data_IF_884698766385
#
_entry.id   IF_884698766385
#
_cell.length_a   1.000
_cell.length_b   1.000
_cell.length_c   1.000
_cell.angle_alpha   90.00
_cell.angle_beta   90.00
_cell.angle_gamma   90.00
#
_symmetry.space_group_name_H-M   'P 1'
#
loop_
_entity.id
_entity.type
_entity.pdbx_description
1 polymer ?
#
# COMPACT_ATOMS: atom_id res chain seq x y z
N UNK A 1 -10.40 -4.23 -20.70
CA UNK A 1 -8.86 -4.08 -20.11
C UNK A 1 -8.78 -3.82 -18.71
N UNK A 2 -7.86 -4.59 -18.02
CA UNK A 2 -8.26 -3.80 -17.13
C UNK A 2 -6.42 -3.27 -16.62
N UNK A 3 -6.16 -2.54 -16.17
CA UNK A 3 -4.85 -2.02 -15.81
C UNK A 3 -4.74 -1.95 -13.96
N UNK A 4 -3.51 -2.25 -13.58
CA UNK A 4 -2.76 -2.09 -11.85
C UNK A 4 -2.53 -0.77 -12.15
N UNK A 5 -2.12 -0.10 -11.65
CA UNK A 5 -1.64 1.58 -11.89
C UNK A 5 -1.04 2.13 -10.38
N UNK A 6 -0.10 2.55 -10.60
CA UNK A 6 0.89 3.21 -9.20
C UNK A 6 1.49 4.53 -9.82
N UNK A 7 1.38 5.37 -8.52
CA UNK A 7 1.78 6.54 -8.65
C UNK A 7 2.69 6.39 -7.90
N UNK A 8 4.15 6.80 -8.13
CA UNK A 8 5.45 6.21 -7.36
C UNK A 8 6.15 8.10 -7.05
N UNK A 9 5.37 8.97 -7.68
CA UNK A 9 6.00 10.27 -7.89
C UNK A 9 4.92 11.12 -8.55
N UNK A 10 4.52 12.61 -7.63
CA UNK A 10 3.62 13.42 -8.61
C UNK A 10 2.24 12.98 -8.58
N UNK A 11 1.54 13.77 -9.51
CA UNK A 11 0.37 13.33 -9.19
C UNK A 11 -0.13 13.52 -11.02
N UNK A 12 -1.61 12.61 -11.22
CA UNK A 12 -1.97 12.37 -12.96
C UNK A 12 -3.02 12.84 -13.01
N UNK A 13 -3.32 13.63 -13.76
CA UNK A 13 -4.70 14.02 -13.95
C UNK A 13 -5.26 13.48 -15.04
N UNK A 14 -6.42 12.75 -15.50
CA UNK A 14 -6.84 11.90 -16.85
C UNK A 14 -8.23 12.04 -17.16
N UNK A 15 -8.81 12.42 -17.79
CA UNK A 15 -10.33 12.47 -18.43
C UNK A 15 -10.58 11.23 -18.83
N UNK A 16 -11.44 10.32 -18.44
CA UNK A 16 -11.33 9.09 -18.90
C UNK A 16 -13.04 8.93 -19.14
N UNK A 17 -13.95 8.81 -20.06
CA UNK A 17 -14.94 8.53 -20.12
C UNK A 17 -15.88 9.79 -20.25
N UNK A 18 -14.96 11.18 -20.15
CA UNK A 18 -15.72 11.97 -19.27
C UNK A 18 -15.74 12.34 -18.08
N UNK A 19 -15.10 11.69 -17.27
CA UNK A 19 -15.04 11.72 -15.81
C UNK A 19 -13.04 11.63 -15.20
N UNK A 20 -13.32 13.00 -14.74
CA UNK A 20 -11.86 13.48 -14.06
C UNK A 20 -11.12 12.19 -13.29
N UNK A 21 -9.83 11.98 -13.31
CA UNK A 21 -9.24 11.34 -12.60
C UNK A 21 -7.93 11.87 -12.08
N UNK A 22 -7.86 11.60 -10.61
CA UNK A 22 -6.62 11.38 -10.12
C UNK A 22 -6.24 10.39 -9.16
N UNK A 23 -4.62 10.32 -9.62
CA UNK A 23 -4.16 9.16 -9.04
C UNK A 23 -3.07 9.78 -8.29
N UNK A 24 -2.74 9.96 -7.01
CA UNK A 24 -2.01 11.13 -6.21
C UNK A 24 -0.59 9.95 -5.89
N UNK A 25 0.81 11.13 -5.78
CA UNK A 25 1.82 9.94 -5.06
C UNK A 25 1.60 8.99 -4.24
N UNK A 26 2.28 7.91 -4.06
CA UNK A 26 1.92 6.60 -3.15
C UNK A 26 0.79 6.35 -3.00
N UNK A 27 -0.17 6.37 -4.14
CA UNK A 27 -1.54 5.65 -4.54
C UNK A 27 -1.52 4.48 -5.63
N UNK A 28 -2.19 3.02 -5.54
CA UNK A 28 -2.57 3.17 -6.46
C UNK A 28 -3.74 2.97 -7.10
N UNK A 29 -3.88 2.35 -8.34
CA UNK A 29 -5.66 2.07 -8.20
C UNK A 29 -5.53 0.65 -9.44
N UNK A 30 -6.71 -0.07 -9.03
CA UNK A 30 -6.92 -1.30 -10.32
C UNK A 30 -8.48 -0.65 -11.32
N UNK A 31 -8.12 -0.20 -12.21
CA UNK A 31 -8.99 0.13 -13.10
C UNK A 31 -9.23 -0.55 -13.93
N UNK A 32 -10.55 -0.15 -14.40
CA UNK A 32 -11.67 -1.38 -15.49
C UNK A 32 -11.81 -0.45 -16.58
N UNK A 33 -11.63 -0.34 -17.92
CA UNK A 33 -12.10 -0.03 -19.33
C UNK A 33 -12.52 -0.32 -19.76
N UNK A 34 -13.79 -0.03 -20.80
CA UNK A 34 -14.28 -0.96 -21.88
C UNK A 34 -14.77 -0.09 -22.84
N UNK A 35 -14.65 0.35 -24.48
CA UNK A 35 -14.77 1.05 -25.15
C UNK A 35 -14.58 2.94 -24.31
N UNK A 36 -13.32 2.78 -24.28
CA UNK A 36 -12.99 4.54 -23.92
C UNK A 36 -12.15 5.37 -24.66
N UNK A 37 -12.28 6.87 -24.86
CA UNK A 37 -11.83 7.85 -25.14
C UNK A 37 -11.19 8.62 -23.54
N UNK A 38 -9.44 8.75 -23.13
CA UNK A 38 -8.94 9.02 -22.55
C UNK A 38 -8.47 10.27 -23.08
N UNK A 39 -8.43 11.56 -22.42
CA UNK A 39 -7.55 12.47 -22.74
C UNK A 39 -6.30 12.45 -21.66
N UNK A 40 -5.21 12.77 -21.07
CA UNK A 40 -4.10 13.06 -20.50
C UNK A 40 -3.67 14.81 -20.56
N UNK A 41 -3.95 15.38 -19.43
CA UNK A 41 -3.04 16.30 -18.90
C UNK A 41 -1.98 16.03 -18.33
N UNK A 42 -0.60 16.74 -19.42
CA UNK A 42 0.05 16.49 -18.99
C UNK A 42 0.83 17.22 -17.36
N UNK A 43 1.57 16.95 -15.85
CA UNK A 43 1.50 17.46 -15.18
C UNK A 43 2.46 18.84 -15.62
N UNK A 44 1.90 20.08 -14.98
CA UNK A 44 2.63 21.37 -15.20
C UNK A 44 4.28 21.19 -14.39
N UNK A 45 4.88 20.96 -14.19
CA UNK A 45 6.23 21.28 -13.61
C UNK A 45 6.84 20.11 -12.56
N UNK A 46 5.70 18.95 -12.37
CA UNK A 46 6.00 18.11 -11.59
C UNK A 46 6.64 16.63 -12.55
N UNK A 47 7.83 16.03 -11.84
CA UNK A 47 8.20 14.70 -12.47
C UNK A 47 7.45 13.76 -11.34
N UNK A 48 6.24 13.33 -12.86
CA UNK A 48 5.42 12.27 -12.57
C UNK A 48 6.06 10.85 -13.13
N UNK A 49 6.29 10.08 -12.27
CA UNK A 49 6.40 8.48 -12.50
C UNK A 49 5.28 7.97 -12.23
N UNK A 50 5.19 7.11 -13.02
CA UNK A 50 3.70 5.55 -12.50
C UNK A 50 4.46 4.45 -12.96
N UNK A 51 3.90 3.44 -12.75
CA UNK A 51 4.00 2.02 -13.16
C UNK A 51 2.68 1.74 -13.20
N UNK A 52 2.37 0.83 -14.43
CA UNK A 52 1.04 0.37 -14.49
C UNK A 52 1.53 -1.39 -15.37
N UNK A 53 0.32 -2.10 -14.80
CA UNK A 53 0.53 -3.62 -15.21
C UNK A 53 -1.01 -3.96 -15.97
N UNK A 54 -0.86 -3.84 -17.43
CA UNK A 54 -1.76 -5.00 -17.77
C UNK A 54 -2.43 -6.07 -17.09
N UNK A 55 -3.65 -6.28 -17.37
CA UNK A 55 -4.08 -7.29 -16.40
C UNK A 55 -5.05 -8.04 -17.51
N UNK A 56 -4.81 -9.17 -17.85
CA UNK A 56 -5.62 -10.26 -18.86
C UNK A 56 -7.30 -10.12 -17.75
N UNK A 57 -8.62 -10.41 -18.77
CA UNK A 57 -9.70 -10.35 -18.23
C UNK A 57 -9.97 -11.62 -17.56
N UNK A 58 -9.31 -12.75 -18.82
CA UNK A 58 -9.41 -13.67 -17.80
C UNK A 58 -8.84 -14.26 -16.51
N UNK A 59 -7.58 -13.70 -16.50
CA UNK A 59 -6.85 -13.90 -15.50
C UNK A 59 -7.63 -13.12 -14.52
N UNK A 60 -8.11 -11.87 -14.33
CA UNK A 60 -8.77 -11.50 -13.38
C UNK A 60 -9.84 -11.68 -12.86
N UNK A 61 -10.39 -12.72 -13.92
CA UNK A 61 -11.88 -13.45 -13.79
C UNK A 61 -11.51 -14.74 -13.16
N UNK A 62 -10.14 -15.72 -13.39
CA UNK A 62 -10.15 -16.67 -12.46
C UNK A 62 -10.01 -16.07 -11.14
N UNK A 63 -8.84 -15.38 -11.00
CA UNK A 63 -8.16 -14.84 -9.40
C UNK A 63 -9.32 -14.50 -9.27
N UNK A 64 -10.42 -13.94 -9.65
CA UNK A 64 -11.46 -13.61 -8.34
C UNK A 64 -12.52 -14.76 -8.44
N UNK A 65 -12.25 -15.66 -9.41
CA UNK A 65 -13.36 -16.91 -8.73
C UNK A 65 -12.95 -17.55 -7.61
N UNK A 66 -11.50 -17.98 -7.76
CA UNK A 66 -10.64 -18.52 -6.93
C UNK A 66 -11.08 -17.70 -4.91
N UNK A 67 -11.37 -16.63 -5.24
CA UNK A 67 -11.18 -15.70 -3.54
C UNK A 67 -13.05 -15.87 -3.80
N UNK A 68 -13.39 -15.41 -4.58
CA UNK A 68 -15.02 -15.12 -4.62
C UNK A 68 -15.62 -17.05 -4.00
N UNK A 69 -15.25 -18.26 -4.27
CA UNK A 69 -15.43 -19.24 -3.88
C UNK A 69 -15.93 -19.51 -2.48
N UNK A 70 -14.47 -18.74 -1.69
CA UNK A 70 -14.47 -18.59 -0.02
C UNK A 70 -15.85 -17.89 0.48
N UNK A 71 -16.58 -17.00 -0.30
CA UNK A 71 -17.68 -16.16 -0.27
C UNK A 71 -19.48 -16.18 -0.84
N UNK A 72 -19.08 -16.59 -1.56
CA UNK A 72 -20.43 -16.77 -2.67
C UNK A 72 -20.86 -15.85 -3.06
N UNK A 73 -19.26 -15.16 -3.65
CA UNK A 73 -20.22 -13.58 -4.27
C UNK A 73 -19.34 -14.06 -5.58
N UNK A 74 -19.67 -13.62 -6.67
CA UNK A 74 -19.38 -13.23 -8.40
C UNK A 74 -19.13 -12.45 -8.56
N UNK A 75 -17.58 -11.89 -8.85
CA UNK A 75 -17.16 -10.88 -8.62
C UNK A 75 -16.41 -11.05 -10.55
N UNK A 76 -16.70 -10.48 -11.43
CA UNK A 76 -16.53 -10.61 -12.85
C UNK A 76 -16.53 -9.23 -13.27
N UNK A 77 -15.91 -9.09 -14.26
CA UNK A 77 -15.17 -8.15 -14.79
C UNK A 77 -16.65 -7.39 -15.21
N UNK A 78 -17.48 -7.90 -16.21
CA UNK A 78 -18.71 -6.97 -16.65
C UNK A 78 -19.75 -6.94 -15.83
N UNK A 79 -19.45 -7.41 -14.28
CA UNK A 79 -20.40 -6.81 -13.36
C UNK A 79 -20.25 -5.98 -12.56
N UNK A 80 -18.90 -5.70 -12.78
CA UNK A 80 -17.63 -4.65 -11.91
C UNK A 80 -18.45 -3.28 -13.11
N UNK A 81 -18.24 -3.48 -14.67
CA UNK A 81 -18.46 -2.08 -15.15
C UNK A 81 -19.64 -1.89 -15.07
N UNK A 82 -20.65 -2.77 -14.98
CA UNK A 82 -22.20 -2.42 -15.36
C UNK A 82 -22.63 -1.96 -16.42
N UNK A 83 -21.94 -1.99 -17.44
CA UNK A 83 -22.23 -1.06 -18.51
C UNK A 83 -21.54 0.33 -18.97
N UNK A 84 -20.77 0.80 -17.98
CA UNK A 84 -20.09 1.51 -17.98
C UNK A 84 -18.54 1.37 -18.60
N UNK A 85 -18.20 2.83 -18.93
CA UNK A 85 -16.58 2.78 -19.71
C UNK A 85 -15.48 2.78 -18.81
N UNK A 86 -15.74 2.92 -17.83
CA UNK A 86 -14.90 3.67 -16.84
C UNK A 86 -15.04 3.08 -15.34
N UNK A 87 -14.35 2.06 -14.49
CA UNK A 87 -14.61 2.17 -13.17
C UNK A 87 -13.24 1.76 -12.25
N UNK A 88 -12.97 2.32 -11.33
CA UNK A 88 -11.56 2.49 -10.90
C UNK A 88 -12.19 1.60 -9.04
N UNK A 89 -10.97 0.86 -8.52
CA UNK A 89 -10.78 0.99 -7.12
C UNK A 89 -9.28 1.43 -6.67
N UNK A 90 -9.94 2.94 -5.95
CA UNK A 90 -8.40 3.21 -5.31
C UNK A 90 -7.58 2.47 -4.24
N UNK A 91 -6.53 2.44 -3.78
CA UNK A 91 -5.90 1.84 -2.82
C UNK A 91 -4.96 2.32 -2.03
N UNK A 92 -4.22 2.39 -1.14
CA UNK A 92 -2.95 2.93 -0.83
C UNK A 92 -2.12 1.66 -0.90
N UNK A 93 -0.81 2.53 -0.93
CA UNK A 93 0.23 1.33 -1.23
C UNK A 93 1.20 1.16 0.53
N UNK A 94 0.73 0.16 0.62
CA UNK A 94 1.80 -0.57 2.05
C UNK A 94 3.20 -0.67 1.12
N UNK A 95 3.99 -0.55 2.26
CA UNK A 95 5.77 -0.29 1.60
C UNK A 95 5.91 -1.47 1.37
N UNK A 96 5.42 -2.96 2.02
CA UNK A 96 6.14 -4.26 0.96
C UNK A 96 5.54 -4.28 -0.40
N UNK A 97 4.38 -3.29 -0.65
CA UNK A 97 3.55 -3.30 -1.84
C UNK A 97 4.73 -2.27 -3.32
N UNK A 98 5.18 -1.30 -2.39
CA UNK A 98 6.10 -0.31 -2.71
C UNK A 98 7.46 -0.98 -2.76
N UNK A 99 8.23 -1.51 -2.41
CA UNK A 99 9.04 -2.55 -2.53
C UNK A 99 9.43 -3.35 -3.50
N UNK A 100 8.04 -4.35 -3.80
CA UNK A 100 7.75 -5.07 -4.33
C UNK A 100 7.92 -4.57 -6.25
N UNK A 101 7.42 -3.20 -6.14
CA UNK A 101 7.09 -2.45 -7.48
C UNK A 101 8.27 -2.02 -7.99
N UNK A 102 9.30 -1.42 -6.64
CA UNK A 102 10.70 -0.74 -6.69
C UNK A 102 11.54 -1.87 -7.62
N UNK A 103 11.33 -2.97 -7.31
CA UNK A 103 12.10 -4.34 -7.58
C UNK A 103 11.54 -4.72 -9.18
N UNK A 104 10.65 -4.54 -8.99
CA UNK A 104 9.66 -5.00 -10.65
C UNK A 104 10.28 -4.09 -11.28
N UNK A 105 10.51 -3.13 -11.33
CA UNK A 105 10.61 -1.48 -12.00
C UNK A 105 12.27 -1.68 -12.06
N UNK A 106 13.42 -2.29 -11.25
CA UNK A 106 14.69 -2.41 -11.66
C UNK A 106 14.64 -3.83 -12.18
N UNK A 107 14.11 -4.90 -12.06
CA UNK A 107 14.43 -6.07 -13.03
C UNK A 107 14.01 -5.75 -14.09
N UNK A 108 12.90 -4.87 -14.93
CA UNK A 108 12.48 -4.26 -16.16
C UNK A 108 13.84 -3.71 -16.56
N UNK A 109 14.27 -2.88 -15.85
CA UNK A 109 15.28 -1.99 -16.76
C UNK A 109 17.01 -2.87 -16.79
N UNK A 110 16.77 -4.06 -16.26
CA UNK A 110 18.09 -5.13 -16.19
C UNK A 110 18.06 -6.07 -17.55
N UNK A 111 19.42 -5.92 -18.28
CA UNK A 111 19.72 -6.41 -18.77
C UNK A 111 19.27 -7.93 -18.83
N UNK A 112 19.32 -8.93 -17.28
CA UNK A 112 19.21 -10.19 -17.35
C UNK A 112 17.80 -10.59 -16.16
N UNK A 113 17.14 -9.46 -17.15
CA UNK A 113 15.61 -9.89 -16.82
C UNK A 113 14.95 -10.98 -17.07
N UNK A 114 14.08 -11.64 -15.46
CA UNK A 114 13.76 -13.06 -15.39
C UNK A 114 12.21 -12.93 -16.38
N UNK A 115 11.34 -12.89 -17.13
CA UNK A 115 10.41 -13.06 -17.29
C UNK A 115 9.33 -13.98 -16.34
N UNK A 116 9.72 -15.16 -15.87
CA UNK A 116 9.06 -15.91 -14.67
C UNK A 116 8.78 -14.91 -13.35
N UNK A 117 10.29 -14.46 -12.77
CA UNK A 117 10.18 -13.81 -11.64
C UNK A 117 9.47 -12.39 -11.69
N UNK A 118 9.07 -12.07 -13.04
CA UNK A 118 8.50 -10.63 -13.50
C UNK A 118 6.81 -10.87 -13.15
N UNK A 119 6.47 -12.02 -14.25
CA UNK A 119 5.49 -12.71 -13.79
C UNK A 119 4.55 -12.99 -12.61
N UNK A 120 5.78 -13.75 -11.49
CA UNK A 120 5.63 -14.06 -10.32
C UNK A 120 5.30 -12.33 -10.03
N UNK A 121 5.72 -11.71 -9.29
CA UNK A 121 5.80 -10.79 -8.89
C UNK A 121 4.34 -10.08 -9.32
N UNK A 122 3.99 -9.93 -10.32
CA UNK A 122 2.77 -9.29 -10.93
C UNK A 122 1.92 -10.09 -10.35
N UNK A 123 1.88 -11.32 -10.31
CA UNK A 123 0.61 -12.03 -9.61
C UNK A 123 0.64 -11.93 -8.26
N UNK A 124 1.79 -11.73 -7.57
CA UNK A 124 1.55 -11.73 -6.00
C UNK A 124 1.08 -10.62 -5.85
N UNK A 125 1.53 -9.18 -6.37
CA UNK A 125 0.93 -7.70 -5.99
C UNK A 125 -0.78 -7.92 -6.94
N UNK A 126 -0.86 -8.41 -7.59
CA UNK A 126 -2.26 -8.63 -8.09
C UNK A 126 -3.27 -9.18 -6.80
N UNK A 127 -2.83 -10.40 -6.51
CA UNK A 127 -3.51 -11.26 -5.38
C UNK A 127 -3.58 -10.35 -4.09
N UNK A 128 -2.72 -9.67 -3.53
CA UNK A 128 -2.58 -8.74 -2.42
C UNK A 128 -3.66 -7.53 -2.88
N UNK A 129 -3.93 -7.28 -3.65
CA UNK A 129 -4.61 -5.56 -3.82
C UNK A 129 -5.86 -6.50 -4.21
N UNK A 130 -6.33 -7.97 -4.76
CA UNK A 130 -7.51 -8.05 -5.05
C UNK A 130 -8.30 -8.57 -3.63
N UNK A 131 -7.53 -9.56 -2.80
CA UNK A 131 -7.63 -9.40 -0.89
C UNK A 131 -8.07 -7.88 -0.29
N UNK A 132 -7.32 -6.88 -0.27
CA UNK A 132 -7.52 -5.82 0.10
C UNK A 132 -8.98 -5.05 -0.46
N UNK A 133 -9.32 -5.20 -1.95
CA UNK A 133 -10.41 -4.32 -2.58
C UNK A 133 -11.73 -4.90 -2.45
N UNK A 134 -11.20 -6.54 -2.36
CA UNK A 134 -12.43 -6.79 -2.17
C UNK A 134 -13.21 -7.73 -1.06
N UNK A 135 -12.42 -6.91 0.21
CA UNK A 135 -12.61 -7.26 1.73
C UNK A 135 -12.28 -8.59 1.86
N UNK A 136 -11.47 -9.43 1.40
CA UNK A 136 -11.18 -11.07 1.24
C UNK A 136 -10.81 -11.20 2.36
N UNK A 137 -10.04 -10.57 3.33
CA UNK A 137 -9.45 -11.02 4.61
C UNK A 137 -10.26 -12.04 5.30
N UNK A 138 -10.51 -12.92 5.63
CA UNK A 138 -11.13 -14.12 6.59
C UNK A 138 -11.46 -12.93 8.06
N UNK A 139 -12.68 -13.12 8.11
CA UNK A 139 -12.87 -12.28 9.50
C UNK A 139 -12.34 -13.21 10.33
N UNK A 140 -11.05 -12.51 11.46
CA UNK A 140 -10.15 -13.15 12.10
C UNK A 140 -11.56 -13.66 13.30
N UNK A 141 -10.94 -14.39 13.54
CA UNK A 141 -12.39 -16.06 14.44
C UNK A 141 -12.25 -15.07 15.75
N UNK A 142 -13.49 -15.08 16.60
CA UNK A 142 -13.79 -13.82 17.43
C UNK A 142 -14.09 -12.56 17.25
N UNK A 143 -13.84 -11.97 16.22
CA UNK A 143 -13.95 -10.76 15.59
C UNK A 143 -15.12 -10.47 15.30
N UNK A 144 -16.04 -9.36 15.50
CA UNK A 144 -17.22 -8.84 14.46
C UNK A 144 -16.69 -7.71 13.68
N UNK A 145 -17.49 -7.47 12.81
CA UNK A 145 -17.41 -6.57 11.79
C UNK A 145 -17.17 -5.19 12.06
N UNK A 146 -18.04 -4.69 13.31
CA UNK A 146 -17.60 -3.63 13.94
C UNK A 146 -16.62 -3.24 14.64
N UNK A 147 -15.60 -4.66 15.37
CA UNK A 147 -14.58 -5.04 15.80
C UNK A 147 -13.32 -4.92 15.02
N UNK A 148 -13.41 -5.17 13.35
CA UNK A 148 -12.53 -5.30 12.45
C UNK A 148 -12.33 -3.61 11.78
N UNK A 149 -13.84 -2.39 11.77
CA UNK A 149 -14.01 -1.35 11.64
C UNK A 149 -13.15 -0.73 13.11
N UNK A 150 -13.92 -0.92 14.35
CA UNK A 150 -12.54 -0.61 15.36
C UNK A 150 -11.28 -0.47 15.08
N UNK A 151 -10.55 -1.97 14.80
CA UNK A 151 -9.41 -1.73 14.21
C UNK A 151 -8.91 -1.24 13.25
N UNK A 152 -9.09 -0.98 12.14
CA UNK A 152 -9.15 0.43 11.23
C UNK A 152 -9.25 1.34 11.63
N UNK A 153 -9.63 1.41 12.60
CA UNK A 153 -9.68 3.25 13.06
C UNK A 153 -8.38 3.31 14.00
N UNK A 154 -8.13 2.67 15.15
CA UNK A 154 -6.90 1.97 16.02
C UNK A 154 -5.39 2.49 14.65
N UNK A 155 -5.51 1.81 13.51
CA UNK A 155 -4.30 2.00 12.96
C UNK A 155 -4.43 3.18 12.25
N UNK A 156 -5.33 3.95 11.54
CA UNK A 156 -5.45 5.26 10.83
C UNK A 156 -4.85 6.20 12.43
N UNK A 157 -5.32 6.18 13.75
CA UNK A 157 -4.53 6.80 14.68
C UNK A 157 -2.95 6.63 14.61
N UNK A 158 -2.54 5.41 14.81
CA UNK A 158 -1.23 5.45 14.72
C UNK A 158 -0.54 6.01 13.47
N UNK A 159 -0.97 5.98 12.39
CA UNK A 159 -0.93 6.86 11.43
C UNK A 159 -0.49 8.00 11.42
N UNK A 160 -1.79 8.68 12.43
CA UNK A 160 -1.92 10.16 12.26
C UNK A 160 -0.78 10.83 13.59
N UNK A 161 -0.47 9.96 14.41
CA UNK A 161 0.05 10.26 15.33
C UNK A 161 1.50 9.36 16.09
N UNK A 162 2.04 9.06 14.58
CA UNK A 162 3.14 8.28 15.08
C UNK A 162 4.69 9.03 15.83
N UNK A 163 4.48 9.87 16.02
CA UNK A 163 5.65 10.69 16.44
C UNK A 163 5.55 10.61 18.32
N UNK A 164 4.23 10.93 17.97
CA UNK A 164 3.68 11.06 20.12
C UNK A 164 2.12 10.11 20.23
N UNK A 165 2.32 8.81 19.61
CA UNK A 165 1.37 7.99 19.64
C UNK A 165 0.80 7.65 21.08
N UNK A 166 -0.76 7.16 20.90
CA UNK A 166 -1.51 7.09 22.42
C UNK A 166 -0.72 5.90 22.54
N UNK A 167 -1.01 5.83 24.61
CA UNK A 167 -0.60 4.51 25.28
C UNK A 167 -1.64 3.32 24.55
N UNK A 168 -1.41 2.19 24.48
CA UNK A 168 -1.99 0.99 24.03
C UNK A 168 -3.25 0.78 24.82
N UNK A 169 -3.63 1.76 26.40
CA UNK A 169 -4.81 1.42 26.97
C UNK A 169 -5.53 2.68 26.60
N UNK A 170 -5.03 3.74 26.11
CA UNK A 170 -5.63 5.06 25.75
C UNK A 170 -6.21 5.03 24.34
N UNK A 171 -5.64 4.03 23.46
CA UNK A 171 -6.18 3.54 21.78
C UNK A 171 -7.05 2.84 22.03
N UNK A 172 -6.77 1.71 23.19
CA UNK A 172 -8.00 0.85 22.92
C UNK A 172 -9.35 1.67 23.37
N UNK A 173 -9.14 2.89 24.05
CA UNK A 173 -10.61 3.25 24.82
C UNK A 173 -10.73 4.21 23.43
N UNK A 174 -9.81 4.80 22.94
CA UNK A 174 -10.55 5.52 21.52
C UNK A 174 -11.22 5.35 20.79
N UNK A 175 -10.68 3.92 20.46
CA UNK A 175 -11.72 2.78 19.54
C UNK A 175 -13.09 2.04 19.68
N UNK A 176 -12.68 2.46 21.30
CA UNK A 176 -13.93 1.48 22.39
C UNK A 176 -14.13 -0.36 21.78
N UNK A 177 -12.50 -0.47 22.09
CA UNK A 177 -12.17 -2.18 22.01
C UNK A 177 -11.54 -1.89 23.46
N UNK A 178 -11.83 -3.57 24.12
CA UNK A 178 -10.53 -3.53 25.20
C UNK A 178 -9.37 -4.12 25.14
N UNK A 179 -8.55 -3.94 25.65
CA UNK A 179 -7.10 -3.90 25.31
C UNK A 179 -7.09 -5.62 25.04
N UNK A 180 -7.05 -6.29 25.56
CA UNK A 180 -7.28 -7.98 24.60
C UNK A 180 -7.29 -7.78 23.50
N UNK A 181 -8.48 -7.47 23.35
CA UNK A 181 -9.63 -7.42 22.01
C UNK A 181 -8.24 -6.78 20.71
N UNK A 182 -8.29 -5.24 21.11
CA UNK A 182 -6.98 -4.74 20.15
C UNK A 182 -5.47 -5.40 20.62
N UNK A 183 -5.35 -6.09 21.14
CA UNK A 183 -4.06 -6.37 20.70
C UNK A 183 -4.05 -7.75 20.06
N UNK A 184 -5.12 -9.23 20.32
CA UNK A 184 -5.22 -10.15 19.53
C UNK A 184 -5.79 -9.47 18.03
N UNK A 185 -7.25 -8.69 18.24
CA UNK A 185 -7.35 -8.51 16.60
C UNK A 185 -6.53 -7.80 15.57
N UNK A 186 -5.86 -6.58 16.31
CA UNK A 186 -4.61 -6.56 15.87
C UNK A 186 -3.64 -7.23 14.80
N UNK A 187 -3.30 -8.16 15.66
CA UNK A 187 -2.17 -8.94 15.11
C UNK A 187 -3.28 -9.88 14.01
N UNK A 188 -4.15 -10.27 14.66
CA UNK A 188 -5.08 -11.03 13.63
C UNK A 188 -6.00 -10.28 11.98
N UNK A 189 -6.17 -8.86 12.52
CA UNK A 189 -6.58 -8.24 10.69
C UNK A 189 -5.34 -7.73 10.41
N UNK A 190 -3.77 -7.40 10.65
CA UNK A 190 -2.78 -6.94 10.00
C UNK A 190 -1.77 -7.68 10.06
N UNK A 191 -1.26 -8.96 10.67
CA UNK A 191 -0.33 -9.79 10.66
C UNK A 191 0.42 -9.25 11.57
N UNK A 192 0.46 -8.30 12.32
CA UNK A 192 1.71 -7.48 12.80
C UNK A 192 0.67 -7.40 14.47
N UNK A 193 1.49 -6.92 15.56
CA UNK A 193 1.35 -6.04 16.54
C UNK A 193 1.45 -4.77 16.55
N UNK A 194 0.40 -4.04 17.61
CA UNK A 194 0.51 -2.43 17.20
C UNK A 194 1.92 -1.98 17.62
N UNK A 195 2.77 -2.48 18.59
CA UNK A 195 4.35 -1.79 18.79
C UNK A 195 5.18 -2.35 17.17
N UNK A 196 4.69 -3.29 16.53
CA UNK A 196 5.48 -3.65 15.69
C UNK A 196 5.39 -3.02 14.33
N UNK A 197 3.93 -2.18 14.34
CA UNK A 197 3.43 -1.91 13.29
C UNK A 197 3.85 -0.57 13.09
N UNK A 198 3.59 0.15 14.49
CA UNK A 198 4.06 1.80 14.85
C UNK A 198 5.58 1.75 14.58
N UNK A 199 6.42 0.80 15.15
CA UNK A 199 7.48 0.32 14.25
C UNK A 199 7.98 0.61 12.77
N UNK A 200 7.64 0.03 12.03
CA UNK A 200 7.11 -0.19 11.13
C UNK A 200 6.75 1.21 9.98
N UNK A 201 5.98 1.58 10.17
CA UNK A 201 5.36 3.49 9.88
C UNK A 201 6.64 4.23 10.32
N UNK A 202 7.15 4.17 11.25
CA UNK A 202 8.16 5.16 11.61
C UNK A 202 9.25 5.08 10.70
N UNK A 203 9.98 3.74 11.00
CA UNK A 203 10.76 3.37 10.14
C UNK A 203 10.87 3.71 8.37
N UNK A 204 9.65 3.50 7.77
CA UNK A 204 9.51 3.70 6.19
C UNK A 204 9.39 5.83 6.24
N UNK A 205 8.70 5.93 7.52
CA UNK A 205 8.97 7.75 7.03
C UNK A 205 10.50 7.70 7.13
N UNK A 206 11.36 7.52 8.02
CA UNK A 206 12.50 8.15 7.91
C UNK A 206 13.05 7.34 6.98
N UNK A 207 13.23 6.10 5.86
CA UNK A 207 13.41 5.48 4.87
C UNK A 207 13.21 7.01 3.87
N UNK A 208 12.46 7.13 3.64
CA UNK A 208 11.77 8.33 2.69
C UNK A 208 12.63 9.34 2.98
N UNK A 209 12.41 10.49 4.51
CA UNK A 209 13.65 11.40 4.75
C UNK A 209 15.00 11.17 4.41
N UNK A 210 15.48 10.05 4.55
CA UNK A 210 16.83 10.28 4.22
C UNK A 210 16.72 9.97 2.73
N UNK A 211 15.94 9.26 2.01
CA UNK A 211 16.47 8.98 0.40
C UNK A 211 16.26 10.38 0.09
N UNK A 212 15.14 11.15 0.36
CA UNK A 212 14.82 12.48 -0.05
C UNK A 212 15.86 13.53 0.36
N UNK A 213 17.08 13.14 0.60
CA UNK A 213 18.25 13.97 1.28
C UNK A 213 17.97 15.11 2.17
N UNK A 214 16.68 15.21 2.53
CA UNK A 214 16.08 16.43 2.98
C UNK A 214 16.38 16.61 4.81
N UNK A 215 17.01 15.18 5.21
CA UNK A 215 17.17 15.00 6.89
C UNK A 215 18.64 14.79 6.84
N UNK A 216 19.31 14.49 8.02
CA UNK A 216 20.09 13.77 8.38
C UNK A 216 20.04 12.37 9.09
N UNK A 217 20.39 12.02 9.61
CA UNK A 217 19.94 10.89 10.05
C UNK A 217 19.57 10.67 11.77
N UNK A 218 20.22 11.84 12.45
CA UNK A 218 20.04 11.66 13.64
C UNK A 218 18.36 12.99 13.87
N UNK A 219 18.04 13.69 12.49
CA UNK A 219 16.88 14.88 12.51
C UNK A 219 15.50 13.66 11.78
N UNK A 220 16.40 12.67 11.04
CA UNK A 220 15.38 11.46 10.23
C UNK A 220 14.99 10.55 11.59
N UNK A 221 15.55 10.26 12.54
CA UNK A 221 15.84 9.52 14.01
C UNK A 221 14.75 10.51 14.91
N UNK A 222 14.82 12.06 14.97
CA UNK A 222 14.09 12.88 15.54
C UNK A 222 12.32 12.54 15.18
N UNK A 223 12.29 13.46 13.82
CA UNK A 223 11.38 13.31 13.19
C UNK A 223 10.17 12.16 12.96
N UNK A 224 10.90 10.73 13.43
CA UNK A 224 9.60 9.65 13.55
C UNK A 224 9.34 9.50 14.45
N UNK A 225 9.73 10.13 15.86
CA UNK A 225 9.52 10.01 16.85
C UNK A 225 10.63 9.25 17.66
N UNK A 226 12.03 9.06 17.86
CA UNK A 226 13.16 8.17 18.60
C UNK A 226 13.74 9.12 19.41
N UNK A 227 13.95 9.25 20.58
CA UNK A 227 14.83 9.92 21.61
C UNK A 227 16.49 9.33 21.24
N UNK A 228 16.40 8.26 21.15
CA UNK A 228 17.99 7.25 20.85
C UNK A 228 17.91 6.89 19.51
N UNK A 229 19.59 8.07 18.71
CA UNK A 229 19.31 7.73 17.29
C UNK A 229 20.23 6.29 17.35
N UNK A 230 21.21 5.47 18.42
CA UNK A 230 21.60 4.57 18.49
C UNK A 230 20.44 3.39 17.80
N UNK A 231 19.53 3.45 18.82
CA UNK A 231 18.43 2.18 18.90
C UNK A 231 17.52 2.58 17.62
N UNK A 232 17.92 3.91 17.30
CA UNK A 232 16.88 3.81 15.66
C UNK A 232 18.22 3.05 14.38
N UNK A 233 19.13 3.47 14.76
CA UNK A 233 20.01 3.28 13.44
C UNK A 233 20.26 1.27 13.60
N UNK A 234 20.13 0.67 14.91
CA UNK A 234 20.06 -0.48 14.64
C UNK A 234 18.94 -1.29 14.28
N UNK A 235 17.45 -0.72 14.81
CA UNK A 235 15.63 -1.15 13.91
C UNK A 235 15.89 -0.56 12.78
N UNK A 236 16.88 0.30 12.30
CA UNK A 236 16.62 0.39 10.85
C UNK A 236 17.37 -0.52 9.75
N UNK A 237 18.76 -0.66 10.56
CA UNK A 237 19.82 -2.11 9.72
C UNK A 237 19.11 -3.61 10.16
N UNK A 238 17.73 -3.61 11.58
CA UNK A 238 17.39 -4.77 11.19
C UNK A 238 16.27 -5.07 9.94
N UNK A 239 15.67 -3.59 9.90
CA UNK A 239 14.71 -4.02 8.73
C UNK A 239 14.96 -3.88 7.69
N UNK A 240 15.62 -2.73 6.84
CA UNK A 240 16.18 -3.01 5.44
C UNK A 240 17.80 -3.75 5.53
N UNK A 241 18.48 -3.78 6.23
CA UNK A 241 19.83 -4.57 5.82
C UNK A 241 20.93 -3.39 5.91
N UNK A 242 20.67 -2.09 5.89
CA UNK A 242 21.65 -1.10 4.91
C UNK A 242 21.86 -0.43 6.47
N UNK A 243 22.46 0.00 6.83
CA UNK A 243 22.50 1.19 7.98
C UNK A 243 22.02 2.87 7.17
N UNK A 244 21.54 3.73 8.13
CA UNK A 244 20.55 4.88 7.70
C UNK A 244 22.05 5.48 7.55
N UNK A 245 23.07 5.86 7.78
CA UNK A 245 23.87 6.54 7.71
C UNK A 245 24.39 6.37 6.02
N UNK A 246 24.27 5.37 5.45
CA UNK A 246 24.94 4.70 4.29
C UNK A 246 23.50 4.97 2.85
N UNK A 247 22.84 5.76 3.01
CA UNK A 247 21.62 6.69 2.88
C UNK A 247 22.10 7.76 1.99
N UNK A 248 23.19 8.40 2.72
CA UNK A 248 23.62 9.64 2.45
C UNK A 248 24.56 9.63 0.97
N UNK A 249 24.29 10.90 0.05
CA UNK A 249 24.88 10.77 -1.00
C UNK A 249 26.14 9.94 -1.32
N UNK A 250 25.73 9.39 -2.34
CA UNK A 250 27.06 9.34 -3.49
C UNK A 250 27.02 10.56 -4.29
N UNK A 251 28.26 11.08 -4.22
CA UNK A 251 28.42 12.46 -5.24
C UNK A 251 28.64 11.57 -6.18
#
# INVERSE_FOLDING_TARGET
MIELQFALSGQRHVNIAGLDYTLPSGRGALIFLQDFKARFHPPVNEQYQSFALGIPVSLFNYAASQLAARRQVAIEFNQILKGAAFHHFGFELDHRSIVMIEHLIKDLKSVHRSPLLMEAAALEILNRLMIQLFDLTPMPEGLSKEDVRKLHMARQILESSMIDPPSLIALSKKVGLNDFKLKKGFKACFGTTVFEYLRQIRLDYAMKLLRSQESNVTEAAMAVGYSNVSAFSEQFFREYGVKPSSLKKVF
#
